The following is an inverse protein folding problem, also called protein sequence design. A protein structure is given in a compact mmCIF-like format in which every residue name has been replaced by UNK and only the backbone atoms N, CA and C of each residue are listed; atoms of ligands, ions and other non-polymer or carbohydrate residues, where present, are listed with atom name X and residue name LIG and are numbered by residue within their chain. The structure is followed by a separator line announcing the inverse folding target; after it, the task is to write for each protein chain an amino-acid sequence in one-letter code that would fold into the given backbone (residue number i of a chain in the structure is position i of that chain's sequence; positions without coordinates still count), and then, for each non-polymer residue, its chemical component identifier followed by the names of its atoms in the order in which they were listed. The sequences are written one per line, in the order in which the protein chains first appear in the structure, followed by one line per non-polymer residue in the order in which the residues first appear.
data_IF_941366293335
#
_entry.id   IF_941366293335
#
_cell.length_a   1.000
_cell.length_b   1.000
_cell.length_c   1.000
_cell.angle_alpha   90.00
_cell.angle_beta   90.00
_cell.angle_gamma   90.00
#
_symmetry.space_group_name_H-M   'P 1'
#
loop_
_entity.id
_entity.type
_entity.pdbx_description
1 polymer ?
#
# COMPACT_ATOMS: atom_id res chain seq x y z
N UNK A 1 4.24 36.31 -16.88
CA UNK A 1 3.57 34.47 -16.42
C UNK A 1 4.58 33.15 -16.73
N UNK A 2 4.47 32.82 -15.04
CA UNK A 2 5.22 31.73 -14.95
C UNK A 2 5.26 30.71 -15.65
N UNK A 3 5.16 30.01 -16.28
CA UNK A 3 4.90 28.82 -16.72
C UNK A 3 5.58 27.79 -16.85
N UNK A 4 4.73 26.81 -15.89
CA UNK A 4 4.48 25.51 -15.35
C UNK A 4 5.37 24.53 -15.92
N UNK A 5 6.65 24.52 -15.71
CA UNK A 5 7.66 23.20 -16.70
C UNK A 5 6.82 21.95 -15.91
N UNK A 6 6.38 21.30 -16.56
CA UNK A 6 5.59 19.88 -16.64
C UNK A 6 7.04 18.97 -16.34
N UNK A 7 6.92 18.62 -15.38
CA UNK A 7 8.83 17.16 -15.24
C UNK A 7 8.18 16.22 -16.14
N UNK A 8 8.47 16.02 -16.94
CA UNK A 8 8.75 14.67 -18.15
C UNK A 8 8.04 13.15 -17.76
N UNK A 9 8.18 13.19 -16.54
CA UNK A 9 7.11 11.99 -15.57
C UNK A 9 5.74 13.10 -15.23
N UNK A 10 4.93 12.98 -16.46
CA UNK A 10 3.22 13.40 -15.59
C UNK A 10 3.02 12.43 -14.64
N UNK A 11 2.58 13.06 -13.57
CA UNK A 11 1.67 12.22 -12.67
C UNK A 11 0.65 11.21 -13.21
N UNK A 12 0.96 10.29 -13.71
CA UNK A 12 0.39 8.77 -13.78
C UNK A 12 -0.03 8.49 -12.47
N UNK A 13 -1.20 8.81 -12.53
CA UNK A 13 -1.49 8.56 -10.83
C UNK A 13 -2.01 7.12 -11.07
N UNK A 14 -1.90 6.34 -9.78
CA UNK A 14 -2.17 5.45 -9.34
C UNK A 14 -1.21 4.32 -9.18
N UNK A 15 -1.13 2.92 -8.91
CA UNK A 15 -0.62 2.53 -8.67
C UNK A 15 -0.36 0.98 -9.77
N UNK A 16 0.67 0.71 -10.02
CA UNK A 16 1.14 -0.92 -10.68
C UNK A 16 0.93 -2.26 -9.79
N UNK A 17 1.24 -2.19 -8.42
CA UNK A 17 1.69 -3.92 -8.08
C UNK A 17 1.29 -2.90 -6.30
N UNK A 18 0.26 -4.22 -5.55
CA UNK A 18 1.02 -4.19 -3.66
C UNK A 18 1.50 -5.40 -4.09
N UNK A 19 2.40 -5.82 -3.29
CA UNK A 19 3.13 -6.53 -2.57
C UNK A 19 3.13 -6.44 -0.90
N UNK A 20 3.26 -7.53 -0.13
CA UNK A 20 3.10 -7.07 1.58
C UNK A 20 4.07 -8.53 1.98
N UNK A 21 4.30 -7.98 3.42
CA UNK A 21 5.11 -9.25 4.23
C UNK A 21 4.27 -8.69 5.48
N UNK A 22 3.93 -9.50 6.46
CA UNK A 22 3.35 -9.40 8.02
C UNK A 22 4.38 -8.64 8.30
N UNK A 23 3.70 -7.56 9.50
CA UNK A 23 4.61 -6.95 10.34
C UNK A 23 5.48 -7.24 10.81
N UNK A 24 4.85 -8.79 11.55
CA UNK A 24 5.99 -9.70 12.72
C UNK A 24 6.59 -10.26 11.62
N UNK A 25 7.26 -10.48 10.75
CA UNK A 25 8.10 -11.03 9.76
C UNK A 25 8.99 -10.24 9.42
N UNK A 26 8.83 -8.51 9.56
CA UNK A 26 10.06 -7.90 9.28
C UNK A 26 11.21 -7.74 10.59
N UNK A 27 12.34 -7.66 9.99
CA UNK A 27 13.37 -7.65 11.34
C UNK A 27 14.16 -6.08 11.51
N UNK A 28 13.94 -5.80 10.32
CA UNK A 28 14.39 -4.36 10.09
C UNK A 28 13.92 -3.67 8.84
N UNK A 29 13.71 -2.14 8.83
CA UNK A 29 13.42 -1.51 8.14
C UNK A 29 14.25 -0.43 8.14
N UNK A 30 15.46 -0.14 6.91
CA UNK A 30 16.63 1.12 7.02
C UNK A 30 15.39 2.44 7.04
N UNK A 31 16.26 3.46 8.37
CA UNK A 31 15.98 4.80 8.28
C UNK A 31 15.98 5.92 6.90
N UNK A 32 15.61 6.60 7.12
CA UNK A 32 15.14 7.98 6.24
C UNK A 32 13.99 8.13 4.69
N UNK A 33 14.16 8.75 4.60
CA UNK A 33 13.15 8.87 3.16
C UNK A 33 13.18 8.21 2.17
N UNK A 34 14.93 7.69 1.75
CA UNK A 34 15.19 7.32 0.59
C UNK A 34 15.65 5.27 1.17
N UNK A 35 15.20 4.77 0.96
CA UNK A 35 16.06 2.91 1.22
C UNK A 35 16.60 2.74 0.26
N UNK A 36 18.12 2.92 0.24
CA UNK A 36 19.22 2.20 -0.68
C UNK A 36 19.61 0.47 -0.28
N UNK A 37 19.43 0.41 0.87
CA UNK A 37 19.71 -1.06 1.52
C UNK A 37 18.31 -1.96 1.78
N UNK A 38 18.34 -3.38 1.91
CA UNK A 38 17.67 -4.04 1.69
C UNK A 38 16.68 -4.62 3.06
N UNK A 39 15.64 -4.68 2.93
CA UNK A 39 14.68 -4.63 4.15
C UNK A 39 15.25 -6.20 4.92
N UNK A 40 15.19 -5.81 5.98
CA UNK A 40 15.30 -7.15 6.91
C UNK A 40 14.41 -7.97 6.98
N UNK A 41 14.09 -9.14 6.41
CA UNK A 41 13.10 -10.21 6.94
C UNK A 41 13.64 -11.53 7.97
N UNK A 42 12.62 -12.42 8.38
CA UNK A 42 13.04 -13.46 9.19
C UNK A 42 12.96 -14.65 7.77
N UNK A 43 14.12 -15.21 7.93
CA UNK A 43 14.13 -16.64 7.67
C UNK A 43 13.49 -16.86 6.61
N UNK A 44 13.28 -17.19 5.37
CA UNK A 44 12.33 -18.29 4.63
C UNK A 44 11.02 -17.49 4.27
N UNK A 45 10.67 -15.90 4.69
CA UNK A 45 10.12 -14.92 4.56
C UNK A 45 10.23 -14.20 2.98
N UNK A 46 9.44 -13.69 2.48
CA UNK A 46 9.45 -13.08 0.98
C UNK A 46 8.05 -11.87 1.29
N UNK A 47 8.52 -10.97 0.57
CA UNK A 47 7.46 -10.21 -0.11
C UNK A 47 6.26 -11.08 -1.12
N UNK A 48 5.06 -11.12 -0.09
CA UNK A 48 4.13 -11.81 -1.03
C UNK A 48 2.81 -10.36 -2.25
N UNK A 49 2.60 -10.94 -3.39
CA UNK A 49 2.00 -10.02 -4.14
C UNK A 49 0.36 -9.82 -3.64
N UNK A 50 0.15 -8.89 -3.62
CA UNK A 50 -1.46 -8.50 -3.11
C UNK A 50 -2.03 -8.55 -4.64
N UNK A 51 -3.47 -9.37 -4.99
CA UNK A 51 -3.92 -9.21 -6.40
C UNK A 51 -4.77 -8.00 -6.06
N UNK A 52 -4.93 -7.73 -7.18
CA UNK A 52 -6.42 -6.33 -7.65
C UNK A 52 -6.14 -5.96 -8.91
N UNK A 53 -7.35 -5.87 -9.05
CA UNK A 53 -8.09 -5.32 -10.66
C UNK A 53 -6.83 -4.18 -10.80
N UNK A 54 -6.66 -4.26 -12.34
CA UNK A 54 -5.91 -3.29 -12.84
C UNK A 54 -6.09 -1.98 -12.79
N UNK A 55 -5.79 -0.92 -12.69
CA UNK A 55 -5.83 0.70 -12.34
C UNK A 55 -7.05 0.81 -11.25
N UNK A 56 -7.36 -0.40 -10.44
CA UNK A 56 -7.95 -0.15 -9.35
C UNK A 56 -7.51 0.91 -8.11
N UNK A 57 -5.82 0.53 -8.47
CA UNK A 57 -4.75 0.99 -7.03
C UNK A 57 -4.93 2.03 -6.98
N UNK A 58 -4.73 2.71 -5.82
CA UNK A 58 -4.28 3.87 -5.27
C UNK A 58 -3.67 4.31 -4.27
N UNK A 59 -2.68 5.05 -3.71
CA UNK A 59 -2.08 5.48 -2.71
C UNK A 59 -2.41 6.97 -2.42
N UNK A 60 -3.08 7.26 -0.98
CA UNK A 60 -2.96 8.07 -0.31
C UNK A 60 -2.47 8.30 0.59
N UNK A 61 -2.25 9.97 0.99
CA UNK A 61 -1.15 10.33 1.96
C UNK A 61 -1.61 11.54 2.19
N UNK A 62 -2.36 11.96 3.63
CA UNK A 62 -3.04 12.47 4.19
C UNK A 62 -1.96 13.40 5.24
N UNK A 63 -1.25 14.15 5.32
CA UNK A 63 -0.43 14.78 6.06
C UNK A 63 -2.01 15.40 7.58
N UNK A 64 -1.38 15.56 9.00
CA UNK A 64 -2.12 15.48 9.32
C UNK A 64 -1.99 16.39 10.84
N UNK A 65 -2.26 17.11 11.77
CA UNK A 65 -0.96 17.38 13.20
C UNK A 65 -2.29 17.40 14.05
N UNK A 66 -2.00 17.07 14.95
CA UNK A 66 -2.22 17.08 16.50
C UNK A 66 -1.53 17.22 17.64
N UNK A 67 -2.71 17.16 18.66
CA UNK A 67 -1.23 17.77 20.19
C UNK A 67 -0.20 16.69 19.85
N UNK A 68 -0.46 15.88 19.48
CA UNK A 68 1.41 14.82 19.88
C UNK A 68 1.82 14.88 18.78
N UNK A 69 1.64 15.71 17.50
CA UNK A 69 2.81 16.14 16.37
C UNK A 69 2.37 15.54 15.12
N UNK A 70 2.60 15.55 14.22
CA UNK A 70 2.92 15.70 12.77
C UNK A 70 2.44 14.31 12.82
N UNK A 71 1.78 13.37 11.66
CA UNK A 71 1.49 12.69 11.15
C UNK A 71 1.14 12.22 9.86
N UNK A 72 1.19 11.09 9.15
CA UNK A 72 -0.01 11.10 7.89
C UNK A 72 -0.77 9.87 7.73
N UNK A 73 -1.52 10.07 7.67
CA UNK A 73 -3.18 9.08 7.66
C UNK A 73 -2.67 8.98 5.78
N UNK A 74 -2.77 7.47 6.10
CA UNK A 74 -2.11 6.50 4.54
C UNK A 74 -3.17 5.64 4.45
N UNK A 75 -3.33 5.33 3.27
CA UNK A 75 -4.16 4.86 2.57
C UNK A 75 -3.90 3.88 1.39
N UNK A 76 -3.88 3.09 1.12
CA UNK A 76 -3.65 2.12 -0.43
C UNK A 76 -4.93 1.32 -0.86
N UNK A 77 -5.70 1.82 -1.46
CA UNK A 77 -6.89 1.48 -1.92
C UNK A 77 -6.45 0.53 -2.91
N UNK A 78 -7.33 -0.68 -3.12
CA UNK A 78 -7.72 -1.63 -4.37
C UNK A 78 -9.03 -1.94 -4.60
N UNK A 79 -9.20 -2.80 -5.77
CA UNK A 79 -10.54 -3.29 -5.58
C UNK A 79 -10.10 -5.45 -6.02
N UNK A 80 -10.81 -5.96 -5.47
CA UNK A 80 -10.53 -7.49 -5.56
C UNK A 80 -11.64 -8.14 -6.26
N UNK A 81 -11.44 -9.00 -7.31
CA UNK A 81 -12.94 -9.64 -7.36
C UNK A 81 -13.64 -10.43 -6.42
N UNK A 82 -14.89 -10.34 -6.58
CA UNK A 82 -15.79 -10.82 -5.05
C UNK A 82 -15.60 -12.07 -5.12
N UNK A 83 -15.54 -13.00 -5.90
CA UNK A 83 -15.81 -14.53 -6.07
C UNK A 83 -15.13 -15.15 -6.35
N UNK A 84 -13.43 -14.92 -5.98
CA UNK A 84 -12.42 -15.67 -6.34
C UNK A 84 -12.01 -16.38 -4.64
N UNK A 85 -11.80 -17.84 -4.51
CA UNK A 85 -11.96 -18.54 -3.24
C UNK A 85 -10.47 -18.34 -3.03
N UNK A 86 -9.64 -18.35 -3.82
CA UNK A 86 -7.53 -17.89 -3.87
C UNK A 86 -8.03 -16.43 -3.31
N UNK A 87 -8.27 -15.59 -3.63
CA UNK A 87 -8.25 -14.04 -3.41
C UNK A 87 -9.06 -13.83 -2.13
N UNK A 88 -10.37 -14.48 -1.79
CA UNK A 88 -10.79 -14.41 -0.56
C UNK A 88 -10.06 -14.73 0.74
N UNK A 89 -9.86 -16.40 0.42
CA UNK A 89 -8.70 -16.66 1.66
C UNK A 89 -7.31 -15.96 1.89
N UNK A 90 -6.80 -15.21 0.78
CA UNK A 90 -5.51 -13.98 1.45
C UNK A 90 -6.47 -12.99 1.77
N UNK A 91 -7.32 -12.49 1.87
CA UNK A 91 -8.06 -11.66 2.16
C UNK A 91 -8.59 -11.53 4.02
N UNK A 92 -9.14 -12.96 3.92
CA UNK A 92 -9.74 -13.42 5.27
C UNK A 92 -8.12 -13.49 6.15
N UNK A 93 -7.08 -13.84 5.64
CA UNK A 93 -5.59 -13.93 6.65
C UNK A 93 -5.13 -12.65 7.09
N UNK A 94 -5.17 -11.59 5.75
CA UNK A 94 -4.97 -10.09 6.36
C UNK A 94 -5.80 -9.91 7.10
N UNK A 95 -7.10 -10.05 7.52
CA UNK A 95 -7.83 -8.94 8.38
C UNK A 95 -7.80 -9.00 9.78
N UNK A 96 -6.73 -10.42 9.78
CA UNK A 96 -6.45 -10.19 11.24
C UNK A 96 -5.48 -9.63 11.63
N UNK A 97 -4.28 -9.77 10.74
CA UNK A 97 -2.80 -9.34 9.94
C UNK A 97 -2.72 -8.11 10.37
N UNK A 98 -1.27 -7.70 10.86
CA UNK A 98 -0.46 -6.31 10.20
C UNK A 98 0.22 -6.75 9.64
N UNK A 99 0.49 -5.78 8.55
CA UNK A 99 1.21 -5.69 7.38
C UNK A 99 1.96 -4.79 6.65
N UNK A 100 3.58 -4.50 6.12
CA UNK A 100 4.44 -3.71 5.54
C UNK A 100 3.69 -3.96 4.59
N UNK A 101 3.34 -3.05 3.69
CA UNK A 101 3.61 -3.22 1.68
C UNK A 101 4.60 -2.52 1.29
N UNK A 102 4.86 -2.92 -0.09
CA UNK A 102 5.39 -2.49 -1.14
C UNK A 102 4.89 -1.97 -1.93
N UNK A 103 5.08 -1.06 -2.35
CA UNK A 103 3.79 -0.41 -4.04
C UNK A 103 4.62 0.14 -4.69
N UNK A 104 4.21 -0.62 -6.54
CA UNK A 104 5.15 -0.01 -7.34
C UNK A 104 4.04 0.97 -7.81
N UNK A 105 4.61 2.24 -8.45
CA UNK A 105 3.88 3.66 -8.55
C UNK A 105 4.07 3.01 -10.55
N UNK A 106 3.00 4.24 -10.70
CA UNK A 106 3.03 3.92 -12.65
C UNK A 106 4.10 3.91 -13.38
N UNK A 107 4.67 5.24 -12.35
CA UNK A 107 6.51 5.82 -12.76
C UNK A 107 7.49 4.58 -12.70
N UNK A 108 7.10 3.21 -11.84
CA UNK A 108 8.29 2.05 -11.63
C UNK A 108 8.99 2.20 -11.22
N UNK A 109 8.60 3.03 -9.52
CA UNK A 109 9.13 3.92 -8.59
C UNK A 109 8.75 2.78 -7.18
N UNK A 110 9.25 2.17 -6.29
CA UNK A 110 8.51 1.50 -5.63
C UNK A 110 8.97 2.45 -4.27
N UNK A 111 7.83 2.06 -3.42
CA UNK A 111 7.43 2.76 -2.22
C UNK A 111 7.47 1.81 -1.36
N UNK A 112 7.99 2.07 -0.27
CA UNK A 112 7.50 1.00 1.61
C UNK A 112 6.21 2.11 2.38
N UNK A 113 5.46 1.19 2.51
CA UNK A 113 4.52 1.89 3.42
C UNK A 113 3.81 1.14 4.28
N UNK A 114 4.15 1.99 5.67
CA UNK A 114 4.23 1.27 6.88
C UNK A 114 5.56 0.88 7.94
N UNK A 115 5.42 1.12 8.73
CA UNK A 115 6.58 0.46 10.00
C UNK A 115 6.51 -0.59 10.60
N UNK A 116 7.62 -1.67 11.29
CA UNK A 116 6.85 -2.53 11.98
C UNK A 116 6.20 -2.27 13.46
N UNK A 117 6.53 -1.13 13.59
CA UNK A 117 5.50 -0.15 14.90
C UNK A 117 4.46 0.77 14.74
N UNK A 118 4.18 0.91 13.31
CA UNK A 118 3.00 1.65 12.86
C UNK A 118 2.70 1.07 11.33
N UNK A 119 1.65 -0.78 11.55
CA UNK A 119 1.62 -1.48 10.09
C UNK A 119 0.84 -0.64 9.79
N UNK A 120 0.55 -1.17 8.20
CA UNK A 120 -0.60 -0.65 7.95
C UNK A 120 -2.23 -2.53 8.39
N UNK A 121 -3.13 -2.09 8.39
CA UNK A 121 -4.43 -3.12 8.55
C UNK A 121 -5.23 -2.74 7.09
N UNK A 122 -5.63 -4.17 6.80
CA UNK A 122 -6.78 -4.23 6.12
C UNK A 122 -7.85 -4.09 6.04
N UNK A 123 -9.26 -3.24 5.68
CA UNK A 123 -10.30 -2.58 5.62
C UNK A 123 -11.01 -3.35 4.67
N UNK A 124 -12.18 -4.13 4.79
CA UNK A 124 -13.12 -4.61 3.62
C UNK A 124 -14.09 -3.68 3.75
N UNK A 125 -14.66 -2.98 2.50
CA UNK A 125 -15.43 -2.59 1.94
C UNK A 125 -16.56 -3.12 1.39
N UNK A 126 -17.20 -4.35 1.58
CA UNK A 126 -18.54 -5.08 1.06
C UNK A 126 -19.47 -4.39 0.99
N UNK A 127 -19.64 -3.83 -0.24
CA UNK A 127 -21.17 -2.87 -0.44
C UNK A 127 -21.52 -3.62 -1.65
N UNK A 128 -22.42 -4.85 -1.27
CA UNK A 128 -23.36 -5.58 -1.93
C UNK A 128 -24.66 -4.84 -2.81
N UNK A 129 -24.63 -3.23 -3.48
CA UNK A 129 -25.09 -2.55 -4.05
C UNK A 129 -25.83 -3.23 -5.28
N UNK A 130 -27.05 -2.56 -5.17
CA UNK A 130 -27.90 -3.37 -5.95
C UNK A 130 -27.84 -2.65 -7.82
N UNK A 131 -26.73 -1.62 -7.81
CA UNK A 131 -26.37 -1.73 -8.85
C UNK A 131 -26.04 -2.52 -9.98
N UNK A 132 -25.80 -1.84 -11.40
CA UNK A 132 -25.43 -3.38 -12.73
C UNK A 132 -23.74 -2.96 -12.41
N UNK A 133 -23.30 -1.31 -11.87
CA UNK A 133 -22.00 -0.97 -11.73
C UNK A 133 -21.20 -1.46 -10.63
N UNK A 134 -21.97 -2.16 -9.44
CA UNK A 134 -21.31 -2.83 -7.94
C UNK A 134 -21.53 -4.37 -8.28
N UNK A 135 -21.89 -4.64 -9.40
CA UNK A 135 -21.44 -6.43 -9.71
C UNK A 135 -20.26 -6.73 -9.50
N UNK A 136 -20.15 -7.56 -8.77
CA UNK A 136 -18.65 -8.45 -8.55
C UNK A 136 -17.42 -7.64 -7.89
N UNK A 137 -17.16 -6.64 -7.76
CA UNK A 137 -15.78 -6.26 -7.14
C UNK A 137 -16.02 -5.69 -5.91
N UNK A 138 -15.21 -6.35 -4.87
CA UNK A 138 -15.20 -5.98 -3.31
C UNK A 138 -13.99 -4.70 -3.17
N UNK A 139 -14.46 -3.86 -2.08
CA UNK A 139 -13.30 -2.69 -2.34
C UNK A 139 -12.62 -2.97 -0.96
N UNK A 140 -11.40 -2.95 -1.18
CA UNK A 140 -10.09 -2.97 0.11
C UNK A 140 -9.28 -1.48 -0.27
N UNK A 141 -8.88 -1.54 1.41
CA UNK A 141 -8.07 -0.69 1.17
C UNK A 141 -7.34 -0.98 2.75
N UNK A 142 -5.74 -0.58 2.74
CA UNK A 142 -4.82 -1.05 3.32
C UNK A 142 -4.45 0.36 4.12
N UNK A 143 -5.34 0.74 5.80
CA UNK A 143 -4.88 2.09 6.27
C UNK A 143 -4.17 2.09 7.43
N UNK A 144 -3.47 3.13 7.76
CA UNK A 144 -2.30 3.08 8.83
C UNK A 144 -2.11 4.29 9.16
N UNK A 145 -1.64 5.12 10.26
CA UNK A 145 -1.24 6.43 10.90
C UNK A 145 0.26 6.24 10.80
N UNK A 146 1.22 6.90 10.16
CA UNK A 146 2.52 6.73 10.31
C UNK A 146 3.16 8.20 10.19
N UNK A 147 4.31 8.27 11.72
CA UNK A 147 4.91 9.58 11.58
C UNK A 147 5.45 10.00 10.25
N UNK A 148 5.72 8.91 9.30
CA UNK A 148 6.73 9.29 8.08
C UNK A 148 5.71 9.00 6.79
N UNK A 149 5.37 9.64 6.00
CA UNK A 149 5.18 9.79 4.84
C UNK A 149 5.68 8.17 3.88
N UNK A 150 5.40 7.58 3.24
CA UNK A 150 5.93 6.68 2.25
C UNK A 150 6.85 6.74 2.05
N UNK A 151 8.27 5.73 1.98
CA UNK A 151 9.57 5.72 1.81
C UNK A 151 9.61 4.96 0.12
N UNK A 152 10.59 5.81 -0.47
CA UNK A 152 11.12 5.46 -1.86
C UNK A 152 12.48 4.35 -1.56
N UNK A 153 12.14 3.35 -2.35
CA UNK A 153 12.91 1.97 -2.13
C UNK A 153 13.42 1.97 -3.36
N UNK A 154 14.48 1.76 -3.11
CA UNK A 154 15.93 1.67 -4.39
C UNK A 154 16.77 0.43 -4.25
N UNK A 155 16.42 -0.50 -3.30
CA UNK A 155 17.37 -1.79 -2.93
C UNK A 155 16.81 -2.76 -3.74
N UNK A 156 15.81 -2.33 -4.77
CA UNK A 156 15.12 -3.79 -4.94
C UNK A 156 15.30 -3.56 -6.84
N UNK A 157 15.84 -2.38 -7.08
CA UNK A 157 16.76 -2.11 -8.66
C UNK A 157 18.01 -3.06 -9.20
#
# INVERSE_FOLDING_TARGET
MSGVKLKESENLGGLLSIEYVYAEDVTFIPAGQVISTSIGLKAGKTWLPFECTQGSMRLKEDYKENEQGEYFDITVYGRVPGDDPDTETVVEDLLSKAVILKVTTANNRQKIVGLPHQPMRLVINADTGDQADDLNNTRISFNGDCIYKSRHYLAGL
#
